data_IF_518339625854
#
_entry.id   IF_518339625854
#
_cell.length_a   1.000
_cell.length_b   1.000
_cell.length_c   1.000
_cell.angle_alpha   90.00
_cell.angle_beta   90.00
_cell.angle_gamma   90.00
#
_symmetry.space_group_name_H-M   'P 1'
#
loop_
_entity.id
_entity.type
_entity.pdbx_description
1 polymer ?
#
# COMPACT_ATOMS: atom_id res chain seq x y z
N UNK A 1 6.54 23.39 0.68
CA UNK A 1 7.30 22.55 1.17
C UNK A 1 7.20 21.66 -0.56
N UNK A 2 8.14 21.79 -1.33
CA UNK A 2 8.56 20.75 -2.63
C UNK A 2 8.94 19.48 -2.19
N UNK A 3 8.51 18.43 -2.63
CA UNK A 3 8.04 17.12 -2.43
C UNK A 3 10.23 16.68 -2.50
N UNK A 4 10.72 17.23 -4.00
CA UNK A 4 12.00 17.14 -4.04
C UNK A 4 13.05 17.58 -2.87
N UNK A 5 12.45 18.44 -1.88
CA UNK A 5 13.26 18.89 -0.54
C UNK A 5 13.17 18.26 0.27
N UNK A 6 12.56 17.11 0.47
CA UNK A 6 11.95 16.34 1.14
C UNK A 6 12.15 14.72 1.18
N UNK A 7 12.18 14.35 -0.17
CA UNK A 7 12.18 12.80 -0.47
C UNK A 7 13.65 12.60 -0.64
N UNK A 8 14.09 11.36 -0.45
CA UNK A 8 15.56 10.76 -0.70
C UNK A 8 16.49 11.79 0.60
N UNK A 9 16.06 12.07 1.58
CA UNK A 9 16.71 12.60 2.80
C UNK A 9 17.05 11.55 3.77
N UNK A 10 18.03 10.90 3.83
CA UNK A 10 18.55 10.38 5.17
C UNK A 10 18.48 9.14 4.58
N UNK A 11 18.07 8.36 3.59
CA UNK A 11 18.35 7.03 3.49
C UNK A 11 19.15 5.84 4.54
N UNK A 12 18.54 5.33 4.63
CA UNK A 12 18.86 3.75 5.65
C UNK A 12 18.87 2.67 5.43
N UNK A 13 19.65 1.55 5.85
CA UNK A 13 19.69 0.41 5.45
C UNK A 13 18.66 -0.86 5.88
N UNK A 14 18.91 -1.95 5.68
CA UNK A 14 17.29 -2.95 6.34
C UNK A 14 18.18 -2.73 7.66
N UNK A 15 19.38 -2.98 7.65
CA UNK A 15 19.83 -3.38 9.55
C UNK A 15 19.60 -2.23 10.08
N UNK A 16 19.67 -0.79 9.64
CA UNK A 16 19.22 0.61 10.56
C UNK A 16 17.94 0.63 10.63
N UNK A 17 17.15 -0.18 9.71
CA UNK A 17 15.34 -0.25 9.93
C UNK A 17 15.09 -1.18 11.16
N UNK A 18 15.54 -2.02 10.78
CA UNK A 18 15.77 -3.36 11.86
C UNK A 18 16.01 -2.72 13.21
N UNK A 19 17.16 -2.35 13.66
CA UNK A 19 17.35 -1.45 14.99
C UNK A 19 16.55 -0.71 15.34
N UNK A 20 15.48 -0.48 14.26
CA UNK A 20 14.19 0.69 15.71
C UNK A 20 13.72 0.19 16.31
N UNK A 21 12.86 0.65 17.11
CA UNK A 21 11.91 -0.04 18.06
C UNK A 21 10.50 0.21 17.03
N UNK A 22 9.83 -0.51 17.65
CA UNK A 22 8.30 -1.10 17.17
C UNK A 22 7.39 0.43 16.71
N UNK A 23 7.75 1.72 17.53
CA UNK A 23 6.88 2.63 17.43
C UNK A 23 7.47 3.24 16.34
N UNK A 24 9.04 3.64 16.34
CA UNK A 24 9.54 4.10 15.26
C UNK A 24 9.59 3.63 14.04
N UNK A 25 9.93 2.55 13.72
CA UNK A 25 9.18 1.70 12.86
C UNK A 25 8.07 1.76 11.95
N UNK A 26 7.35 1.69 12.94
CA UNK A 26 5.92 2.26 12.43
C UNK A 26 5.61 3.71 11.69
N UNK A 27 6.40 4.57 12.59
CA UNK A 27 6.14 6.12 12.27
C UNK A 27 6.94 6.41 11.38
N UNK A 28 7.76 4.99 10.66
CA UNK A 28 8.62 5.79 9.65
C UNK A 28 8.50 6.00 8.12
N UNK A 29 8.65 6.80 7.70
CA UNK A 29 8.36 7.71 6.69
C UNK A 29 9.17 7.37 5.49
N UNK A 30 8.55 6.05 4.41
CA UNK A 30 9.69 5.40 3.40
C UNK A 30 9.42 6.66 2.30
N UNK A 31 9.19 7.75 2.13
CA UNK A 31 9.42 8.71 1.08
C UNK A 31 10.78 9.70 1.81
N UNK A 32 11.22 9.88 3.10
CA UNK A 32 12.35 9.86 2.83
C UNK A 32 13.27 9.06 2.03
N UNK A 33 13.30 7.67 1.31
CA UNK A 33 14.00 7.14 1.07
C UNK A 33 14.11 7.14 -0.48
N UNK A 34 13.11 7.89 -1.16
CA UNK A 34 13.36 8.36 -2.39
C UNK A 34 11.95 8.90 -2.99
N UNK A 35 11.87 9.49 -4.49
CA UNK A 35 10.44 10.27 -4.87
C UNK A 35 9.86 8.61 -5.36
N UNK A 36 10.00 8.02 -5.57
CA UNK A 36 9.24 6.71 -5.80
C UNK A 36 9.65 5.72 -4.52
N UNK A 37 8.69 6.03 -3.35
CA UNK A 37 9.03 5.30 -2.08
C UNK A 37 8.73 3.72 -2.23
N UNK A 38 7.88 3.65 -2.95
CA UNK A 38 7.41 2.09 -3.07
C UNK A 38 8.47 1.35 -4.45
N UNK A 39 9.72 1.70 -4.59
CA UNK A 39 10.88 1.51 -5.46
C UNK A 39 12.14 2.02 -4.89
N UNK A 40 12.24 1.71 -4.16
CA UNK A 40 13.79 1.94 -2.68
C UNK A 40 14.09 0.65 -2.26
N UNK A 41 15.74 0.80 -2.07
CA UNK A 41 16.45 -0.22 -2.08
C UNK A 41 15.69 -0.49 -0.64
N UNK A 42 15.47 -0.32 0.66
CA UNK A 42 14.85 -0.11 1.59
C UNK A 42 13.42 -0.95 1.42
N UNK A 43 12.23 -0.70 0.67
CA UNK A 43 11.27 -0.91 0.20
C UNK A 43 11.50 -2.68 -0.03
N UNK A 44 12.27 -2.69 -0.98
CA UNK A 44 12.65 -4.04 -2.23
C UNK A 44 13.37 -4.60 -0.99
N UNK A 45 14.21 -4.71 0.28
CA UNK A 45 15.24 -5.57 0.84
C UNK A 45 13.66 -5.89 2.19
N UNK A 46 12.85 -5.15 2.38
CA UNK A 46 11.56 -5.49 3.36
C UNK A 46 10.68 -6.58 2.82
N UNK A 47 10.42 -6.12 1.48
CA UNK A 47 9.51 -6.86 0.86
C UNK A 47 10.33 -8.34 0.25
N UNK A 48 11.62 -8.25 0.41
CA UNK A 48 12.37 -9.49 0.30
C UNK A 48 12.49 -10.81 1.21
N UNK A 49 12.63 -9.85 2.85
CA UNK A 49 12.53 -10.01 3.67
C UNK A 49 11.38 -11.20 4.05
N UNK A 50 9.73 -10.35 3.78
CA UNK A 50 8.84 -10.62 4.20
C UNK A 50 8.24 -12.06 3.41
N UNK A 51 9.01 -11.43 2.19
CA UNK A 51 8.40 -12.24 1.06
C UNK A 51 9.48 -13.10 0.10
N UNK A 52 9.52 -14.19 0.43
CA UNK A 52 10.83 -14.89 -0.66
C UNK A 52 10.69 -14.88 -2.34
N UNK A 53 9.24 -15.17 -2.39
CA UNK A 53 9.03 -14.59 -3.87
C UNK A 53 8.78 -13.68 -4.61
N UNK A 54 9.30 -12.46 -3.73
CA UNK A 54 9.53 -11.13 -4.07
C UNK A 54 10.32 -10.85 -5.38
N UNK A 55 10.16 -10.18 -6.53
CA UNK A 55 11.11 -10.10 -7.90
C UNK A 55 11.11 -8.77 -8.17
N UNK A 56 11.97 -7.41 -7.20
CA UNK A 56 11.86 -6.59 -7.36
C UNK A 56 11.48 -6.00 -9.25
N UNK A 57 12.01 -6.65 -10.01
CA UNK A 57 11.82 -6.16 -11.25
C UNK A 57 10.59 -6.22 -12.05
N UNK A 58 9.82 -7.47 -11.48
CA UNK A 58 8.39 -7.74 -11.79
C UNK A 58 7.03 -6.60 -10.86
N UNK A 59 7.55 -6.75 -9.68
CA UNK A 59 6.58 -6.28 -8.85
C UNK A 59 7.15 -5.19 -7.81
N UNK A 60 7.86 -4.30 -7.94
CA UNK A 60 8.07 -3.09 -7.74
C UNK A 60 7.68 -1.55 -8.02
N UNK A 61 6.67 -1.01 -7.28
CA UNK A 61 6.26 -0.06 -7.60
C UNK A 61 4.67 -0.01 -7.51
N UNK A 62 4.07 -1.17 -6.98
CA UNK A 62 2.89 -1.49 -6.20
C UNK A 62 2.23 -1.98 -4.85
N UNK A 63 3.42 -1.68 -4.26
CA UNK A 63 3.64 -1.94 -2.92
C UNK A 63 2.95 -1.26 -1.89
N UNK A 64 2.07 0.26 -2.44
CA UNK A 64 1.59 0.87 -1.29
C UNK A 64 0.69 1.62 -1.48
N UNK A 65 -0.51 1.79 -1.20
CA UNK A 65 -1.90 2.32 -0.88
C UNK A 65 -2.03 3.83 -1.05
N UNK A 66 -2.98 4.52 -1.71
CA UNK A 66 -2.84 6.14 -1.89
C UNK A 66 -4.74 6.33 -1.64
N UNK A 67 -4.02 7.36 -0.29
CA UNK A 67 -4.93 8.23 -0.07
C UNK A 67 -6.03 8.96 -1.10
N UNK A 68 -5.36 9.04 -2.41
CA UNK A 68 -6.13 10.01 -3.19
C UNK A 68 -7.63 9.20 -3.83
N UNK A 69 -7.66 8.41 -3.93
CA UNK A 69 -8.79 7.11 -4.35
C UNK A 69 -9.80 7.58 -3.33
N UNK A 70 -9.46 7.73 -1.74
CA UNK A 70 -10.37 7.60 -0.82
C UNK A 70 -11.04 8.82 -0.94
N UNK A 71 -10.13 10.21 -0.84
CA UNK A 71 -10.61 11.39 -1.08
C UNK A 71 -11.72 11.57 -2.54
N UNK A 72 -11.45 11.41 -3.32
CA UNK A 72 -12.19 11.85 -4.56
C UNK A 72 -12.97 10.82 -4.45
N UNK A 73 -13.39 9.72 -3.71
CA UNK A 73 -14.26 9.42 -3.66
C UNK A 73 -15.51 9.80 -2.32
N UNK A 74 -15.00 10.31 -1.25
CA UNK A 74 -15.93 11.39 -0.42
C UNK A 74 -16.13 12.47 -0.95
N UNK A 75 -15.65 13.16 -1.47
CA UNK A 75 -15.32 14.76 -1.77
C UNK A 75 -15.94 14.95 -3.29
N UNK A 76 -15.79 14.03 -4.18
CA UNK A 76 -16.34 13.92 -5.35
C UNK A 76 -15.02 15.00 -6.44
N UNK A 77 -13.76 14.89 -5.90
CA UNK A 77 -13.21 15.98 -6.58
C UNK A 77 -11.72 15.33 -5.84
N UNK A 78 -10.84 15.45 -6.75
CA UNK A 78 -9.72 15.12 -6.01
C UNK A 78 -8.77 16.34 -5.26
N UNK A 79 -8.20 15.73 -4.52
CA UNK A 79 -7.42 16.82 -3.29
C UNK A 79 -7.18 18.26 -4.13
N UNK A 80 -6.75 18.23 -5.02
CA UNK A 80 -5.83 19.31 -5.33
C UNK A 80 -7.10 20.66 -6.09
N UNK A 81 -7.91 19.96 -6.25
CA UNK A 81 -9.33 21.05 -6.94
C UNK A 81 -10.52 20.92 -5.89
N UNK A 82 -10.22 20.33 -4.69
CA UNK A 82 -11.00 21.08 -3.10
C UNK A 82 -10.33 22.53 -2.66
N UNK A 83 -11.36 22.89 -2.47
CA UNK A 83 -11.03 24.23 -1.61
C UNK A 83 -10.29 24.20 -0.34
N UNK A 84 -9.25 25.51 0.16
CA UNK A 84 -8.01 25.08 0.98
C UNK A 84 -8.76 25.06 2.33
N UNK A 85 -10.04 25.45 2.61
CA UNK A 85 -10.62 24.87 3.83
C UNK A 85 -10.46 23.13 4.33
N UNK A 86 -11.18 22.55 2.51
CA UNK A 86 -11.54 20.97 3.00
C UNK A 86 -10.46 20.14 3.03
N UNK A 87 -9.62 21.01 2.27
CA UNK A 87 -7.67 20.57 2.05
C UNK A 87 -7.41 20.01 3.65
N UNK A 88 -7.73 21.40 4.33
CA UNK A 88 -6.91 21.05 5.58
C UNK A 88 -7.59 20.37 6.41
N UNK A 89 -8.71 20.18 6.20
CA UNK A 89 -9.49 19.76 7.44
C UNK A 89 -9.04 18.02 6.84
N UNK A 90 -9.00 17.68 5.61
CA UNK A 90 -8.56 16.31 5.49
C UNK A 90 -7.10 15.39 6.09
N UNK A 91 -6.48 16.94 5.69
CA UNK A 91 -5.01 16.81 6.56
C UNK A 91 -5.60 16.69 8.01
N UNK A 92 -5.86 16.97 8.63
CA UNK A 92 -6.55 17.78 10.05
C UNK A 92 -7.13 15.77 10.68
N UNK A 93 -7.72 15.01 9.38
CA UNK A 93 -8.38 13.91 9.75
C UNK A 93 -6.99 12.87 9.76
N UNK A 94 -6.42 13.08 8.84
CA UNK A 94 -5.03 11.93 8.62
C UNK A 94 -3.79 11.88 9.68
N UNK A 95 -3.30 13.37 9.70
CA UNK A 95 -3.07 13.98 11.23
C UNK A 95 -3.12 12.84 12.69
N UNK A 96 -4.87 12.71 12.92
CA UNK A 96 -5.16 12.29 14.18
C UNK A 96 -5.18 10.65 13.80
N UNK A 97 -5.45 10.41 12.71
CA UNK A 97 -5.75 8.98 12.33
C UNK A 97 -4.53 8.16 12.05
N UNK A 98 -3.34 9.00 11.70
CA UNK A 98 -2.39 8.28 11.37
C UNK A 98 -0.81 8.11 12.14
N UNK A 99 -0.01 7.48 13.06
CA UNK A 99 1.17 7.32 13.68
C UNK A 99 1.92 8.46 13.01
N UNK A 100 2.96 9.31 13.18
CA UNK A 100 3.80 10.10 12.37
C UNK A 100 4.75 10.99 13.15
N UNK A 101 5.96 10.81 12.67
CA UNK A 101 6.85 11.92 13.39
C UNK A 101 6.66 13.33 13.08
N UNK A 102 7.57 14.01 13.74
CA UNK A 102 7.30 15.49 13.64
C UNK A 102 7.89 15.66 12.22
N UNK A 103 7.41 16.67 11.77
CA UNK A 103 7.71 16.93 10.44
C UNK A 103 7.79 16.30 9.50
N UNK A 104 6.70 15.42 9.34
CA UNK A 104 6.38 14.25 8.33
C UNK A 104 5.24 15.31 7.51
N UNK A 105 5.53 14.84 6.04
CA UNK A 105 4.66 15.74 5.08
C UNK A 105 3.22 14.86 4.88
N UNK A 106 2.20 15.52 4.99
CA UNK A 106 1.54 15.11 4.42
C UNK A 106 0.51 15.71 2.68
N UNK A 107 0.80 16.78 2.32
CA UNK A 107 0.62 17.26 1.48
C UNK A 107 1.97 17.91 0.64
N UNK A 108 2.21 18.02 -0.53
CA UNK A 108 3.14 18.71 -1.04
C UNK A 108 2.99 19.79 -1.95
N UNK A 109 3.82 20.70 -2.48
CA UNK A 109 3.31 22.04 -3.36
C UNK A 109 4.14 21.55 -4.88
N UNK A 110 2.94 21.31 -5.90
CA UNK A 110 3.53 20.99 -7.14
C UNK A 110 3.05 22.17 -7.99
N UNK A 111 3.59 22.28 -9.52
CA UNK A 111 3.23 23.26 -10.39
C UNK A 111 2.58 22.73 -11.80
N UNK A 112 1.09 22.86 -11.97
CA UNK A 112 0.70 22.34 -13.27
C UNK A 112 1.47 22.28 -14.59
N UNK A 113 1.18 22.02 -15.47
CA UNK A 113 1.68 22.55 -17.13
C UNK A 113 1.28 23.95 -17.16
N UNK A 114 0.59 24.73 -16.72
CA UNK A 114 0.56 25.90 -16.74
C UNK A 114 1.39 27.41 -15.73
N UNK A 115 2.23 26.24 -15.15
CA UNK A 115 2.91 27.54 -14.14
C UNK A 115 2.05 27.86 -12.64
N UNK A 116 0.68 27.06 -12.61
CA UNK A 116 0.08 27.75 -11.36
C UNK A 116 0.26 26.76 -10.82
N UNK A 117 0.57 27.13 -9.23
CA UNK A 117 0.88 26.50 -7.96
C UNK A 117 -0.51 25.63 -7.77
N UNK A 118 0.19 24.22 -7.00
CA UNK A 118 -1.15 23.81 -6.09
C UNK A 118 -0.89 22.71 -4.98
N UNK A 119 -1.41 22.26 -4.24
CA UNK A 119 -1.30 21.19 -3.24
C UNK A 119 -1.81 19.61 -3.77
N UNK A 120 -0.94 18.73 -3.86
CA UNK A 120 -1.09 17.83 -3.53
C UNK A 120 -0.93 16.87 -2.54
N UNK A 121 -1.96 15.99 -1.99
CA UNK A 121 -1.70 15.09 -0.79
C UNK A 121 -1.17 14.01 -1.14
N UNK A 122 -0.38 13.54 -0.10
CA UNK A 122 1.09 12.78 0.19
C UNK A 122 -0.04 11.23 0.31
N UNK A 123 0.78 10.39 -0.39
CA UNK A 123 -0.10 9.12 0.22
C UNK A 123 0.70 8.89 1.43
N UNK A 124 0.32 7.04 1.91
CA UNK A 124 0.91 7.10 2.97
C UNK A 124 1.78 6.12 2.89
N UNK A 125 3.60 6.52 3.04
CA UNK A 125 4.31 5.50 2.85
C UNK A 125 5.39 4.71 4.14
N UNK A 126 4.15 4.61 4.82
CA UNK A 126 4.69 4.02 6.05
C UNK A 126 4.09 2.19 5.91
N UNK A 127 4.95 1.50 7.11
CA UNK A 127 5.33 0.19 6.85
C UNK A 127 3.81 -0.66 7.07
N UNK A 128 2.50 -0.04 7.83
CA UNK A 128 1.44 -0.49 7.86
C UNK A 128 0.56 -0.68 6.21
N UNK A 129 1.21 0.23 5.51
CA UNK A 129 0.92 0.53 4.24
C UNK A 129 1.38 -0.17 3.13
N UNK A 130 2.14 -1.00 3.43
CA UNK A 130 3.05 -2.34 2.37
C UNK A 130 1.94 -3.06 1.56
N UNK A 131 1.76 -3.37 0.80
CA UNK A 131 0.31 -4.54 0.01
C UNK A 131 0.84 -4.46 -1.19
N UNK A 132 0.78 -6.18 -1.89
CA UNK A 132 1.16 -6.51 -3.22
C UNK A 132 -0.61 -6.42 -4.02
N UNK A 133 -0.88 -6.13 -4.90
CA UNK A 133 -1.72 -6.10 -6.08
C UNK A 133 -1.10 -6.85 -7.34
N UNK A 134 -1.91 -8.28 -7.67
CA UNK A 134 -2.02 -8.40 -8.78
C UNK A 134 -1.49 -7.35 -10.45
N UNK A 135 -0.95 -6.92 -10.71
CA UNK A 135 -0.50 -5.56 -11.97
C UNK A 135 -0.86 -6.39 -13.13
N UNK A 136 -0.88 -7.40 -13.97
CA UNK A 136 -1.48 -8.19 -15.43
C UNK A 136 -2.83 -7.76 -15.52
N UNK A 137 -3.58 -6.48 -16.07
CA UNK A 137 -4.68 -6.38 -16.86
C UNK A 137 -5.19 -4.96 -16.78
N UNK A 138 -4.36 -4.36 -16.35
CA UNK A 138 -4.80 -2.86 -16.08
C UNK A 138 -6.57 -2.65 -14.84
N UNK A 139 -6.12 -2.57 -13.94
CA UNK A 139 -6.85 -1.43 -12.82
C UNK A 139 -7.16 -0.33 -13.89
N UNK A 140 -8.71 -0.41 -14.10
CA UNK A 140 -8.86 1.29 -14.69
C UNK A 140 -10.18 1.74 -13.52
N UNK A 141 -9.46 2.68 -12.80
CA UNK A 141 -10.47 3.59 -12.47
C UNK A 141 -12.14 3.71 -12.12
N UNK A 142 -12.06 3.75 -13.37
CA UNK A 142 -13.07 4.46 -14.29
C UNK A 142 -14.71 3.27 -13.95
N UNK A 143 -14.19 1.83 -13.24
CA UNK A 143 -15.64 0.92 -12.94
C UNK A 143 -15.76 1.35 -11.49
N UNK A 144 -15.36 2.17 -10.43
CA UNK A 144 -15.68 2.42 -9.27
C UNK A 144 -16.94 3.33 -9.13
N UNK A 145 -18.37 2.99 -10.06
CA UNK A 145 -19.47 3.74 -10.08
C UNK A 145 -20.61 3.31 -9.45
N UNK A 146 -21.13 4.28 -9.09
CA UNK A 146 -22.82 3.84 -8.45
C UNK A 146 -23.31 2.50 -8.63
N UNK A 147 -24.39 1.76 -7.32
CA UNK A 147 -24.18 2.21 -6.16
C UNK A 147 -23.22 1.20 -5.79
N UNK A 148 -21.79 0.62 -6.61
CA UNK A 148 -21.04 -0.09 -6.37
C UNK A 148 -19.80 0.20 -4.92
N UNK A 149 -19.98 -0.10 -3.96
CA UNK A 149 -18.88 -0.06 -3.08
C UNK A 149 -17.43 -0.68 -3.38
N UNK A 150 -16.42 -0.34 -2.82
CA UNK A 150 -14.91 -0.96 -3.18
C UNK A 150 -14.39 -1.95 -4.02
N UNK A 151 -13.42 -1.45 -4.72
CA UNK A 151 -12.92 -1.99 -5.14
C UNK A 151 -12.17 -3.69 -4.73
N UNK A 152 -11.40 -3.10 -3.44
CA UNK A 152 -11.00 -3.90 -2.29
C UNK A 152 -11.74 -4.99 -2.30
N UNK A 153 -12.68 -4.51 -1.61
CA UNK A 153 -14.25 -5.73 -2.02
C UNK A 153 -14.50 -6.33 -2.59
N UNK A 154 -14.46 -5.96 -3.73
CA UNK A 154 -14.71 -6.83 -5.71
C UNK A 154 -13.70 -7.40 -5.98
N UNK A 155 -12.54 -7.23 -5.39
CA UNK A 155 -10.75 -7.49 -5.47
C UNK A 155 -11.38 -9.10 -4.55
N UNK A 156 -11.43 -9.04 -3.30
CA UNK A 156 -11.30 -10.04 -2.09
C UNK A 156 -12.61 -11.12 -2.54
N UNK A 157 -13.88 -10.46 -3.16
CA UNK A 157 -14.95 -11.37 -3.67
C UNK A 157 -14.41 -12.56 -4.80
N UNK A 158 -13.89 -11.69 -5.75
CA UNK A 158 -13.41 -12.44 -7.01
C UNK A 158 -11.93 -13.48 -6.73
N UNK A 159 -11.16 -12.68 -5.38
CA UNK A 159 -10.30 -13.72 -5.01
C UNK A 159 -10.86 -14.89 -4.00
N UNK A 160 -12.11 -14.50 -3.05
CA UNK A 160 -12.92 -15.73 -2.46
C UNK A 160 -13.49 -16.63 -3.67
N UNK A 161 -13.95 -16.11 -5.35
CA UNK A 161 -14.32 -17.23 -5.88
C UNK A 161 -12.75 -17.80 -6.36
N UNK A 162 -12.43 -17.74 -6.42
CA UNK A 162 -10.97 -18.11 -7.15
C UNK A 162 -10.60 -19.37 -6.26
N UNK A 163 -10.59 -19.09 -5.02
CA UNK A 163 -10.24 -20.05 -3.89
C UNK A 163 -11.30 -21.08 -3.92
N UNK A 164 -12.63 -20.85 -3.59
CA UNK A 164 -13.76 -22.03 -3.72
C UNK A 164 -13.53 -22.72 -5.14
N UNK A 165 -13.12 -21.90 -5.92
CA UNK A 165 -13.27 -22.63 -7.11
C UNK A 165 -12.26 -23.80 -7.62
N UNK A 166 -11.14 -24.07 -6.32
CA UNK A 166 -9.63 -24.64 -6.34
C UNK A 166 -8.84 -24.51 -7.56
N UNK A 167 -8.93 -22.94 -7.81
CA UNK A 167 -8.24 -22.54 -8.83
C UNK A 167 -8.60 -23.60 -10.21
N UNK A 168 -9.60 -23.63 -10.53
CA UNK A 168 -10.33 -24.50 -11.75
C UNK A 168 -10.10 -23.81 -13.05
N UNK A 169 -9.82 -24.28 -13.96
CA UNK A 169 -9.94 -23.61 -15.30
C UNK A 169 -11.22 -22.39 -16.04
N UNK A 170 -12.32 -23.30 -15.22
CA UNK A 170 -13.25 -22.38 -15.23
C UNK A 170 -13.85 -21.56 -15.31
N UNK A 171 -12.97 -20.66 -14.34
CA UNK A 171 -12.41 -19.64 -13.73
C UNK A 171 -12.04 -18.55 -14.78
N UNK A 172 -12.05 -19.20 -16.19
CA UNK A 172 -11.79 -18.30 -17.21
C UNK A 172 -13.22 -17.28 -17.56
N UNK A 173 -12.99 -16.21 -17.25
CA UNK A 173 -14.37 -15.17 -17.67
C UNK A 173 -13.52 -14.02 -18.03
N UNK A 174 -14.50 -13.08 -19.24
CA UNK A 174 -13.81 -12.03 -20.12
C UNK A 174 -13.48 -10.87 -19.31
N UNK A 175 -13.76 -11.13 -17.87
CA UNK A 175 -13.38 -10.21 -17.04
C UNK A 175 -12.10 -9.96 -16.65
N UNK A 176 -11.71 -8.90 -17.20
CA UNK A 176 -9.90 -8.75 -17.12
C UNK A 176 -9.04 -8.55 -15.03
N UNK A 177 -10.33 -8.80 -14.33
CA UNK A 177 -9.85 -8.74 -13.09
C UNK A 177 -9.56 -9.96 -12.68
N UNK A 178 -10.73 -11.10 -12.91
CA UNK A 178 -10.40 -12.26 -13.01
C UNK A 178 -9.46 -13.11 -13.74
N UNK A 179 -8.97 -12.44 -14.74
CA UNK A 179 -7.23 -12.94 -15.46
C UNK A 179 -6.39 -12.40 -14.95
N UNK A 180 -6.22 -11.14 -14.28
CA UNK A 180 -5.34 -11.00 -13.68
C UNK A 180 -4.75 -11.66 -12.59
N UNK A 181 -6.01 -12.16 -11.56
CA UNK A 181 -5.91 -12.78 -10.62
C UNK A 181 -5.82 -13.98 -10.82
N UNK A 182 -6.21 -14.73 -11.91
CA UNK A 182 -5.48 -16.25 -12.58
C UNK A 182 -4.52 -15.76 -12.62
N UNK A 183 -4.03 -15.11 -13.65
CA UNK A 183 -2.35 -14.76 -13.87
C UNK A 183 -1.64 -15.00 -12.83
N UNK A 184 -1.80 -14.01 -11.86
CA UNK A 184 -1.26 -14.70 -10.37
C UNK A 184 -2.00 -15.85 -9.36
N UNK A 185 -2.34 -16.64 -10.29
CA UNK A 185 -2.53 -17.55 -9.53
C UNK A 185 -2.07 -18.27 -8.19
N UNK A 186 -0.63 -18.52 -8.74
CA UNK A 186 0.57 -19.02 -7.85
C UNK A 186 0.73 -18.40 -7.13
N UNK A 187 1.14 -16.93 -6.71
CA UNK A 187 1.09 -16.36 -5.60
C UNK A 187 -0.37 -16.58 -4.41
N UNK A 188 -1.57 -16.52 -5.07
CA UNK A 188 -2.12 -16.67 -4.48
C UNK A 188 -2.65 -18.09 -3.57
N UNK A 189 -2.13 -19.24 -4.63
CA UNK A 189 -2.25 -20.85 -4.00
C UNK A 189 -1.16 -21.05 -2.39
N UNK A 190 -0.66 -19.55 -2.45
CA UNK A 190 0.34 -19.84 -1.06
C UNK A 190 -0.94 -19.56 0.08
N UNK A 191 -1.58 -18.88 -0.04
CA UNK A 191 -2.77 -18.91 0.95
C UNK A 191 -3.60 -19.71 1.03
N UNK A 192 -4.57 -19.98 1.88
CA UNK A 192 -5.58 -21.43 1.98
C UNK A 192 -6.98 -20.97 1.17
N UNK A 193 -6.96 -19.17 1.72
CA UNK A 193 -8.18 -18.75 1.14
C UNK A 193 -8.40 -17.98 1.30
N UNK A 194 -9.33 -16.91 0.91
CA UNK A 194 -9.54 -15.43 0.95
C UNK A 194 -9.34 -14.61 2.72
N UNK A 195 -9.57 -15.29 3.50
CA UNK A 195 -9.17 -15.00 4.92
C UNK A 195 -8.02 -15.40 5.26
N UNK A 196 -7.38 -16.30 5.24
CA UNK A 196 -5.98 -16.88 4.84
C UNK A 196 -4.96 -15.27 4.49
N UNK A 197 -5.80 -15.02 3.31
CA UNK A 197 -4.93 -14.37 2.86
C UNK A 197 -5.09 -13.04 2.87
N UNK A 198 -6.47 -12.49 3.59
CA UNK A 198 -6.44 -10.86 4.35
C UNK A 198 -5.57 -11.02 5.40
N UNK A 199 -5.48 -11.82 6.08
CA UNK A 199 -5.03 -12.33 7.44
C UNK A 199 -3.36 -12.14 7.37
N UNK A 200 -2.86 -13.31 6.65
CA UNK A 200 -1.08 -12.98 6.16
C UNK A 200 -1.07 -11.83 5.69
N UNK A 201 -2.03 -10.84 4.80
CA UNK A 201 -1.65 -9.73 4.22
C UNK A 201 -2.08 -8.41 5.26
N UNK A 202 -2.75 -8.95 5.95
CA UNK A 202 -3.09 -7.76 7.59
C UNK A 202 -4.18 -6.78 6.66
N UNK A 203 -4.96 -6.82 5.96
CA UNK A 203 -6.52 -6.23 5.17
C UNK A 203 -7.62 -5.58 6.23
N UNK A 204 -7.80 -5.80 7.54
CA UNK A 204 -8.98 -4.97 8.33
C UNK A 204 -8.70 -3.71 9.01
N UNK A 205 -9.73 -2.59 8.15
CA UNK A 205 -9.38 -1.67 9.06
C UNK A 205 -8.80 -0.17 8.57
N UNK A 206 -8.75 0.31 7.34
CA UNK A 206 -7.79 1.31 6.96
C UNK A 206 -6.64 1.57 8.09
N UNK A 207 -7.40 2.47 9.51
CA UNK A 207 -6.88 3.62 10.21
C UNK A 207 -6.18 2.93 11.44
N UNK A 208 -7.32 2.01 12.09
CA UNK A 208 -6.21 1.21 12.99
C UNK A 208 -5.31 0.38 12.48
N UNK A 209 -5.73 -0.10 10.95
CA UNK A 209 -5.09 -1.17 10.81
C UNK A 209 -3.71 -0.58 10.56
N UNK A 210 -3.23 0.48 9.87
CA UNK A 210 -1.94 0.70 9.86
C UNK A 210 -1.24 1.05 11.16
N UNK A 211 -1.59 1.12 12.42
CA UNK A 211 -0.52 1.30 13.35
C UNK A 211 -0.69 -0.55 13.70
N UNK A 212 -1.86 -0.90 13.97
CA UNK A 212 -1.78 -2.53 14.02
C UNK A 212 -1.12 -3.83 13.07
N UNK A 213 -0.78 -2.95 12.09
CA UNK A 213 -0.17 -3.52 10.69
C UNK A 213 0.68 -3.29 10.44
N UNK A 214 1.58 -2.42 11.13
CA UNK A 214 2.88 -1.74 11.38
C UNK A 214 3.59 -2.55 12.35
N UNK A 215 2.88 -2.72 13.57
CA UNK A 215 3.28 -3.50 14.42
C UNK A 215 4.18 -4.94 13.92
N UNK A 216 2.69 -5.76 13.38
CA UNK A 216 2.33 -6.95 12.89
C UNK A 216 3.94 -7.02 12.10
N UNK A 217 3.91 -6.12 11.31
CA UNK A 217 4.49 -6.71 10.06
C UNK A 217 6.35 -6.09 10.83
N UNK A 218 6.79 -5.42 11.63
CA UNK A 218 7.80 -5.20 12.46
C UNK A 218 8.05 -6.68 13.33
N UNK A 219 6.81 -7.24 13.86
CA UNK A 219 6.85 -8.70 14.24
C UNK A 219 7.86 -9.49 13.34
N UNK A 220 6.86 -9.40 12.21
CA UNK A 220 7.60 -10.67 11.57
C UNK A 220 8.62 -10.11 11.10
N UNK A 221 9.52 -8.86 10.62
CA UNK A 221 10.78 -8.70 10.45
C UNK A 221 11.49 -8.85 11.61
N UNK A 222 10.91 -9.55 12.72
CA UNK A 222 11.93 -9.25 13.79
C UNK A 222 11.92 -11.08 13.97
N UNK A 223 11.24 -11.76 13.51
CA UNK A 223 11.06 -13.72 13.84
C UNK A 223 12.51 -14.25 13.24
N UNK A 224 13.52 -14.66 14.08
CA UNK A 224 14.67 -14.99 13.67
C UNK A 224 14.36 -16.14 12.86
N UNK A 225 15.34 -16.24 11.84
CA UNK A 225 15.42 -17.38 10.37
C UNK A 225 15.50 -18.65 11.00
N UNK A 226 15.86 -18.72 12.76
CA UNK A 226 15.84 -20.44 13.22
C UNK A 226 14.97 -20.87 13.56
N UNK A 227 13.67 -20.67 13.81
CA UNK A 227 12.47 -21.78 13.72
C UNK A 227 11.99 -22.58 12.45
N UNK A 228 12.62 -22.06 11.45
CA UNK A 228 12.56 -23.21 10.33
C UNK A 228 13.45 -24.22 9.79
N UNK A 229 14.14 -24.77 10.87
CA UNK A 229 14.58 -26.35 11.14
C UNK A 229 13.42 -27.10 11.24
N UNK A 230 12.90 -27.90 10.36
CA UNK A 230 12.12 -28.56 10.27
C UNK A 230 12.73 -29.90 11.37
N UNK A 231 12.33 -30.32 12.48
CA UNK A 231 12.37 -31.77 13.14
C UNK A 231 11.49 -32.73 12.64
#
# INVERSE_FOLDING_TARGET
>A
MKLKDYSGINKITLENFLSLNEEQAVRFDFLTQGEEADRTELTNSIYHKLFPWFDEKKHAGDTLNTYRIAVKKYYGKYYRFLDRKTQLEIIGIIKKCTPHNEGQIFEFEETDKKGKPYYQLCNNYQLGNFFILPVQGGINPKRAQEPYNDFFDKFLIVLNELYNSNFKNDFKSTDKLKKAIVFQKDYFKKFTNTADFIDENYLLAITDIIKQRGKKLYGALHVNDNQNTIS
#
